data_IF_789856471226
#
_entry.id   IF_789856471226
#
_cell.length_a   1.000
_cell.length_b   1.000
_cell.length_c   1.000
_cell.angle_alpha   90.00
_cell.angle_beta   90.00
_cell.angle_gamma   90.00
#
_symmetry.space_group_name_H-M   'P 1'
#
loop_
_entity.id
_entity.type
_entity.pdbx_description
1 polymer ?
#
# COMPACT_ATOMS: atom_id res chain seq x y z
N UNK A 1 -42.21 -12.78 -0.23
CA UNK A 1 -41.61 -11.46 0.99
C UNK A 1 -39.68 -12.07 1.11
N UNK A 2 -39.03 -11.33 0.40
CA UNK A 2 -37.46 -11.70 0.44
C UNK A 2 -36.56 -11.15 1.12
N UNK A 3 -36.67 -11.09 2.98
CA UNK A 3 -35.89 -10.64 3.67
C UNK A 3 -36.07 -9.61 3.59
N UNK A 4 -36.68 -8.36 3.12
CA UNK A 4 -37.07 -6.91 3.69
C UNK A 4 -37.34 -6.94 4.94
N UNK A 5 -37.00 -6.00 6.10
CA UNK A 5 -36.85 -5.94 7.17
C UNK A 5 -37.52 -4.32 7.81
N UNK A 6 -39.17 -4.34 7.61
CA UNK A 6 -39.93 -2.73 7.51
C UNK A 6 -39.74 -1.88 8.60
N UNK A 7 -39.43 -2.83 9.71
CA UNK A 7 -39.59 -2.12 11.24
C UNK A 7 -38.34 -2.02 11.81
N UNK A 8 -38.42 -0.85 12.50
CA UNK A 8 -37.17 -0.88 13.16
C UNK A 8 -36.71 -1.35 14.77
N UNK A 9 -35.66 -1.61 15.28
CA UNK A 9 -35.28 -2.26 16.46
C UNK A 9 -36.01 -1.42 17.66
N UNK A 10 -36.75 -0.25 17.71
CA UNK A 10 -37.38 0.45 18.03
C UNK A 10 -38.99 -0.10 18.54
N UNK A 11 -39.31 -0.46 17.13
CA UNK A 11 -40.39 0.00 17.26
C UNK A 11 -40.86 -1.91 16.94
N UNK A 12 -40.18 -2.67 17.17
CA UNK A 12 -40.11 -3.90 17.34
C UNK A 12 -40.19 -5.29 15.53
N UNK A 13 -39.62 -5.90 15.78
CA UNK A 13 -39.69 -6.78 14.40
C UNK A 13 -40.76 -7.86 14.46
N UNK A 14 -41.72 -8.14 13.45
CA UNK A 14 -42.82 -8.75 13.33
C UNK A 14 -41.99 -10.26 13.33
N UNK A 15 -42.60 -11.21 14.02
CA UNK A 15 -41.99 -12.72 13.89
C UNK A 15 -41.63 -12.95 12.33
N UNK A 16 -41.79 -12.96 11.28
CA UNK A 16 -40.80 -13.01 10.31
C UNK A 16 -39.80 -12.00 10.04
N UNK A 17 -39.87 -11.01 10.09
CA UNK A 17 -38.86 -9.94 9.95
C UNK A 17 -37.54 -10.90 11.16
N UNK A 18 -38.04 -10.64 12.17
CA UNK A 18 -37.20 -11.59 13.11
C UNK A 18 -36.35 -12.62 13.10
N UNK A 19 -37.23 -13.88 11.93
CA UNK A 19 -36.62 -15.02 11.57
C UNK A 19 -35.40 -14.97 10.30
N UNK A 20 -36.27 -13.64 9.64
CA UNK A 20 -35.43 -13.56 8.25
C UNK A 20 -33.61 -12.70 8.79
N UNK A 21 -34.06 -12.11 9.98
CA UNK A 21 -33.09 -10.98 10.79
C UNK A 21 -32.23 -12.06 11.34
N UNK A 22 -32.24 -13.10 12.12
CA UNK A 22 -31.72 -14.30 12.73
C UNK A 22 -31.14 -15.27 11.81
N UNK A 23 -31.83 -15.38 10.90
CA UNK A 23 -31.47 -15.82 9.50
C UNK A 23 -29.90 -15.33 9.12
N UNK A 24 -30.16 -14.19 8.59
CA UNK A 24 -28.72 -13.57 7.94
C UNK A 24 -27.67 -13.23 9.16
N UNK A 25 -27.67 -13.21 10.34
CA UNK A 25 -26.95 -13.02 11.37
C UNK A 25 -26.27 -14.14 11.81
N UNK A 26 -26.97 -15.32 11.45
CA UNK A 26 -26.26 -16.74 11.60
C UNK A 26 -25.63 -17.02 10.24
N UNK A 27 -25.70 -16.56 8.70
CA UNK A 27 -24.79 -16.53 7.71
C UNK A 27 -23.81 -15.72 7.81
N UNK A 28 -23.84 -14.87 8.84
CA UNK A 28 -22.88 -13.80 9.32
C UNK A 28 -21.79 -14.60 10.08
N UNK A 29 -22.43 -15.40 10.84
CA UNK A 29 -21.43 -16.39 12.18
C UNK A 29 -20.41 -17.21 11.30
N UNK A 30 -20.25 -18.00 10.13
CA UNK A 30 -19.18 -19.02 9.71
C UNK A 30 -17.53 -17.78 10.44
N UNK A 31 -17.77 -17.80 11.44
CA UNK A 31 -15.93 -17.13 11.81
C UNK A 31 -15.17 -18.63 11.88
N UNK A 32 -15.81 -19.84 12.50
CA UNK A 32 -14.87 -20.38 12.85
C UNK A 32 -14.05 -21.42 11.42
N UNK A 33 -14.97 -21.35 10.03
CA UNK A 33 -14.28 -22.00 9.05
C UNK A 33 -13.09 -21.22 8.51
N UNK A 34 -13.30 -20.24 8.31
CA UNK A 34 -12.72 -18.57 8.08
C UNK A 34 -11.58 -18.42 8.74
N UNK A 35 -11.43 -18.58 10.12
CA UNK A 35 -10.41 -18.59 11.23
C UNK A 35 -9.37 -19.66 10.73
N UNK A 36 -9.45 -21.00 10.42
CA UNK A 36 -8.65 -22.29 10.20
C UNK A 36 -8.47 -22.11 8.81
N UNK A 37 -8.43 -21.11 7.58
CA UNK A 37 -8.27 -20.97 6.22
C UNK A 37 -7.33 -19.60 6.69
N UNK A 38 -7.37 -18.64 7.47
CA UNK A 38 -6.44 -17.47 7.69
C UNK A 38 -5.46 -18.18 8.32
N UNK A 39 -5.24 -18.89 9.45
CA UNK A 39 -4.43 -19.30 10.25
C UNK A 39 -3.50 -20.36 9.30
N UNK A 40 -3.73 -21.25 8.75
CA UNK A 40 -2.98 -21.71 7.50
C UNK A 40 -2.34 -21.16 6.56
N UNK A 41 -3.14 -19.58 6.09
CA UNK A 41 -2.46 -18.77 5.37
C UNK A 41 -1.12 -18.08 5.69
N UNK A 42 -1.41 -17.83 6.91
CA UNK A 42 -0.26 -17.05 7.59
C UNK A 42 1.03 -17.83 8.40
N UNK A 43 0.46 -18.94 8.91
CA UNK A 43 1.87 -19.64 9.36
C UNK A 43 2.19 -20.34 7.80
N UNK A 44 2.04 -20.41 6.86
CA UNK A 44 2.78 -21.21 5.45
C UNK A 44 3.36 -19.84 5.37
N UNK A 45 2.64 -18.61 5.38
CA UNK A 45 3.75 -17.41 5.28
C UNK A 45 4.65 -17.24 5.93
N UNK A 46 4.63 -17.14 7.13
CA UNK A 46 5.60 -17.50 8.49
C UNK A 46 7.04 -18.41 8.19
N UNK A 47 6.31 -19.29 7.86
CA UNK A 47 7.51 -20.64 7.66
C UNK A 47 8.37 -20.40 6.27
N UNK A 48 7.73 -20.06 5.24
CA UNK A 48 8.59 -19.65 3.67
C UNK A 48 9.25 -18.25 3.87
N UNK A 49 9.21 -17.78 5.24
CA UNK A 49 9.59 -16.28 4.92
C UNK A 49 10.48 -15.90 6.44
N UNK A 50 10.70 -16.74 7.45
CA UNK A 50 11.29 -16.58 8.73
C UNK A 50 12.93 -16.70 8.51
N UNK A 51 13.15 -16.66 6.95
CA UNK A 51 15.00 -17.30 7.53
C UNK A 51 15.13 -15.94 6.33
N UNK A 52 14.43 -14.54 6.49
CA UNK A 52 14.71 -13.46 5.44
C UNK A 52 15.06 -12.44 6.26
N UNK A 53 16.23 -11.68 6.12
CA UNK A 53 17.09 -10.88 7.15
C UNK A 53 17.51 -9.85 6.34
N UNK A 54 17.03 -8.87 6.81
CA UNK A 54 18.24 -7.34 5.93
C UNK A 54 19.98 -7.65 6.55
N UNK A 55 20.68 -7.57 5.93
CA UNK A 55 22.16 -7.44 6.11
C UNK A 55 22.41 -6.23 5.39
N UNK A 56 24.40 -5.84 6.56
CA UNK A 56 24.55 -4.69 6.69
C UNK A 56 24.71 -3.60 5.46
N UNK A 57 24.79 -4.46 3.86
CA UNK A 57 24.90 -4.10 2.88
C UNK A 57 23.57 -3.97 2.26
N UNK A 58 22.59 -4.20 2.83
CA UNK A 58 21.40 -3.15 2.95
C UNK A 58 20.61 -4.21 1.76
N UNK A 59 21.04 -4.81 1.71
CA UNK A 59 20.16 -6.40 1.10
C UNK A 59 19.50 -7.26 1.71
N UNK A 60 18.68 -8.54 1.04
CA UNK A 60 17.53 -9.24 2.13
C UNK A 60 18.41 -10.74 1.69
N UNK A 61 18.54 -11.15 2.46
CA UNK A 61 19.55 -12.69 2.29
C UNK A 61 18.64 -13.56 3.00
N UNK A 62 18.18 -14.78 2.35
CA UNK A 62 18.09 -16.58 3.40
C UNK A 62 18.85 -16.95 4.17
N UNK A 63 18.81 -17.54 4.90
CA UNK A 63 20.25 -18.29 5.70
C UNK A 63 21.14 -19.21 5.05
N UNK A 64 20.98 -19.55 4.08
CA UNK A 64 21.72 -20.01 2.53
C UNK A 64 22.56 -19.09 2.05
N UNK A 65 22.49 -18.17 2.64
CA UNK A 65 23.19 -16.50 1.74
C UNK A 65 23.04 -16.21 0.50
N UNK A 66 21.81 -16.47 -0.47
CA UNK A 66 21.30 -15.96 -0.97
C UNK A 66 20.73 -14.52 -0.90
N UNK A 67 20.52 -14.39 -1.93
CA UNK A 67 20.24 -12.41 -1.78
C UNK A 67 18.58 -12.84 -2.91
N UNK A 68 17.68 -12.54 -2.13
CA UNK A 68 16.59 -12.32 -2.40
C UNK A 68 15.86 -10.75 -2.31
N UNK A 69 16.34 -9.75 -2.42
CA UNK A 69 16.54 -8.51 -2.80
C UNK A 69 17.74 -7.81 -2.65
N UNK A 70 18.05 -7.25 -3.73
CA UNK A 70 19.38 -5.93 -3.34
C UNK A 70 19.28 -4.91 -2.66
N UNK A 71 17.72 -4.69 -2.30
CA UNK A 71 17.71 -3.36 -1.05
C UNK A 71 16.25 -3.63 -1.04
N UNK A 72 16.01 -3.50 0.51
CA UNK A 72 14.64 -4.05 1.60
C UNK A 72 13.84 -3.20 0.76
N UNK A 73 12.51 -3.94 -0.05
CA UNK A 73 11.57 -2.67 -0.64
C UNK A 73 11.69 -2.03 -1.16
N UNK A 74 12.79 -2.16 -2.05
CA UNK A 74 13.47 -1.10 -3.43
C UNK A 74 14.17 0.42 -2.90
N UNK A 75 13.65 0.58 -1.27
CA UNK A 75 14.06 1.99 -1.04
C UNK A 75 14.47 2.05 0.36
N UNK A 76 15.47 0.46 0.96
CA UNK A 76 15.74 0.50 2.42
C UNK A 76 15.22 1.11 3.33
N UNK A 77 14.12 1.51 3.52
CA UNK A 77 12.83 2.29 4.39
C UNK A 77 11.88 1.20 5.22
N UNK A 78 12.28 1.70 6.84
CA UNK A 78 11.24 1.00 7.01
C UNK A 78 9.65 1.14 6.95
N UNK A 79 8.57 0.28 6.99
CA UNK A 79 7.49 1.11 6.25
C UNK A 79 6.52 1.62 7.80
N UNK A 80 7.33 0.83 9.07
CA UNK A 80 6.89 1.15 10.94
C UNK A 80 6.93 2.96 10.59
N UNK A 81 7.97 3.04 9.91
CA UNK A 81 8.68 4.66 10.20
C UNK A 81 8.34 5.17 9.35
N UNK A 82 7.20 5.07 8.70
CA UNK A 82 6.73 5.82 7.15
C UNK A 82 6.14 7.44 7.69
N UNK A 83 5.88 8.15 7.45
CA UNK A 83 5.13 9.20 7.44
C UNK A 83 3.87 10.01 6.45
N UNK A 84 4.75 9.83 5.37
CA UNK A 84 4.26 10.02 3.92
C UNK A 84 2.92 9.56 3.47
N UNK A 85 2.10 10.37 2.55
CA UNK A 85 1.24 9.30 1.66
C UNK A 85 1.85 8.24 0.68
N UNK A 86 1.16 7.24 0.81
CA UNK A 86 1.65 6.04 -0.09
C UNK A 86 2.90 5.86 -0.13
N UNK A 87 3.44 5.73 1.14
CA UNK A 87 4.40 4.91 1.97
C UNK A 87 5.63 5.77 1.65
N UNK A 88 5.38 7.11 1.58
CA UNK A 88 6.70 7.93 1.57
C UNK A 88 7.13 8.31 2.87
N UNK A 89 8.01 8.38 2.75
CA UNK A 89 9.35 8.45 4.10
C UNK A 89 8.47 9.48 4.45
N UNK A 90 9.22 10.78 4.23
CA UNK A 90 8.39 12.25 4.80
C UNK A 90 7.40 12.73 4.35
N UNK A 91 6.45 13.73 5.03
CA UNK A 91 5.97 14.25 4.74
C UNK A 91 6.51 16.25 4.72
N UNK A 92 6.66 16.44 3.53
CA UNK A 92 7.79 17.43 3.66
C UNK A 92 6.76 18.75 3.28
N UNK A 93 5.31 19.06 3.14
CA UNK A 93 4.75 19.93 3.66
C UNK A 93 4.55 19.67 5.12
N UNK A 94 4.35 18.83 6.01
CA UNK A 94 4.33 19.28 7.32
C UNK A 94 5.72 19.10 7.82
N UNK A 95 7.02 19.04 7.52
CA UNK A 95 8.32 19.25 8.08
C UNK A 95 8.33 20.86 7.49
N UNK A 96 7.94 21.12 6.76
CA UNK A 96 8.05 22.44 6.55
C UNK A 96 7.40 23.72 6.90
N UNK A 97 6.04 23.02 7.23
CA UNK A 97 5.80 23.68 8.75
C UNK A 97 5.95 24.35 9.70
N UNK A 98 6.34 22.80 10.18
CA UNK A 98 6.91 23.25 11.30
C UNK A 98 8.28 23.62 11.24
N UNK A 99 9.42 24.10 10.32
CA UNK A 99 10.47 24.65 10.13
C UNK A 99 10.37 26.16 10.65
N UNK A 100 9.00 26.34 9.61
CA UNK A 100 8.46 27.81 10.12
C UNK A 100 8.05 28.24 10.91
N UNK A 101 7.56 27.14 11.81
CA UNK A 101 7.10 27.81 13.34
C UNK A 101 8.02 27.82 14.12
N UNK A 102 9.06 26.83 14.16
CA UNK A 102 10.70 26.54 15.16
C UNK A 102 11.66 28.05 14.66
N UNK A 103 11.47 28.37 12.96
CA UNK A 103 12.43 29.53 12.94
C UNK A 103 11.52 30.57 12.57
N UNK A 104 10.52 31.40 13.29
CA UNK A 104 9.72 32.63 12.52
C UNK A 104 10.55 33.62 12.13
N UNK A 105 10.10 34.87 11.18
CA UNK A 105 10.43 35.37 10.57
C UNK A 105 11.17 36.37 11.03
N UNK A 106 12.53 36.93 11.51
CA UNK A 106 12.45 38.43 11.97
C UNK A 106 12.46 39.12 10.89
N UNK A 107 12.03 40.34 11.19
CA UNK A 107 11.61 41.11 10.72
C UNK A 107 12.32 42.24 9.48
N UNK A 108 13.51 41.96 9.81
CA UNK A 108 15.12 42.13 8.79
C UNK A 108 14.90 41.18 7.85
N UNK A 109 14.63 39.80 7.97
CA UNK A 109 14.98 38.81 7.45
C UNK A 109 14.81 38.97 5.52
N UNK A 110 15.22 39.24 4.60
CA UNK A 110 15.29 38.99 3.54
C UNK A 110 15.06 37.53 2.84
N UNK A 111 13.65 37.74 2.61
CA UNK A 111 13.23 36.16 1.36
C UNK A 111 13.90 35.67 0.32
N UNK A 112 14.58 34.35 0.35
CA UNK A 112 15.85 33.95 -0.47
C UNK A 112 14.85 33.89 -2.04
N UNK A 113 15.77 34.01 -2.84
CA UNK A 113 15.05 34.06 -4.15
C UNK A 113 15.23 32.73 -4.99
N UNK A 114 14.87 31.97 -5.72
CA UNK A 114 14.83 30.55 -6.25
C UNK A 114 15.94 30.67 -6.74
N UNK A 115 17.12 31.33 -7.27
CA UNK A 115 18.50 31.00 -7.79
C UNK A 115 19.12 30.45 -6.06
N UNK A 116 19.51 31.28 -4.96
CA UNK A 116 19.54 31.13 -4.11
C UNK A 116 19.47 30.16 -3.06
N UNK A 117 17.62 30.08 -3.21
CA UNK A 117 17.45 28.33 -2.70
C UNK A 117 18.46 27.39 -3.48
N UNK A 118 18.63 27.26 -4.40
CA UNK A 118 19.20 25.97 -4.92
C UNK A 118 20.42 25.88 -4.76
N UNK A 119 21.06 26.83 -4.61
CA UNK A 119 22.55 27.08 -4.27
C UNK A 119 22.94 26.66 -2.48
N UNK A 120 22.01 27.17 -1.40
CA UNK A 120 22.05 26.67 -0.33
C UNK A 120 21.38 24.74 -0.12
N UNK A 121 20.79 24.64 -0.89
CA UNK A 121 20.20 23.32 -0.72
C UNK A 121 21.17 22.12 -1.21
N UNK A 122 21.82 22.57 -2.34
CA UNK A 122 23.01 21.90 -2.92
C UNK A 122 24.54 21.78 -2.26
N UNK A 123 24.83 23.09 -1.20
CA UNK A 123 25.57 22.82 -0.48
C UNK A 123 25.51 21.99 0.54
N UNK A 124 24.14 22.03 1.23
CA UNK A 124 24.16 21.11 2.46
C UNK A 124 23.85 20.03 2.10
N UNK A 125 23.26 19.27 1.01
CA UNK A 125 22.94 18.35 0.51
C UNK A 125 24.78 17.76 0.29
N UNK A 126 25.61 18.55 -0.22
CA UNK A 126 27.33 18.10 -0.15
C UNK A 126 27.67 18.18 0.76
N UNK A 127 27.53 18.73 2.09
CA UNK A 127 28.27 18.84 3.61
C UNK A 127 27.83 17.53 4.53
N UNK A 128 26.56 16.93 3.81
CA UNK A 128 25.81 16.01 4.55
C UNK A 128 26.23 14.18 4.35
N UNK A 129 26.98 14.50 2.65
CA UNK A 129 27.74 13.47 2.37
C UNK A 129 26.20 12.11 2.17
N UNK A 130 25.68 12.57 1.40
CA UNK A 130 24.62 11.48 0.70
C UNK A 130 25.45 10.92 -0.81
N UNK A 131 25.73 9.72 -0.14
CA UNK A 131 26.89 8.90 -1.47
C UNK A 131 26.14 7.60 -1.66
N UNK A 132 24.97 7.49 -1.33
CA UNK A 132 24.67 5.75 -1.38
C UNK A 132 23.64 5.95 -2.26
N UNK A 133 23.26 4.63 -3.04
CA UNK A 133 22.14 4.55 -4.16
C UNK A 133 20.74 5.27 -3.30
N UNK A 134 20.43 4.50 -2.37
CA UNK A 134 19.32 4.46 -1.74
C UNK A 134 18.68 6.27 -1.61
N UNK A 135 19.78 7.27 -1.57
CA UNK A 135 19.54 8.26 -1.31
C UNK A 135 19.37 9.21 -2.61
N UNK A 136 19.51 8.84 -3.80
CA UNK A 136 19.54 9.70 -5.10
C UNK A 136 18.04 9.97 -5.04
N UNK A 137 16.84 9.00 -5.29
CA UNK A 137 15.67 9.11 -5.64
C UNK A 137 14.67 10.49 -4.49
N UNK A 138 15.27 9.86 -3.34
CA UNK A 138 15.24 11.58 -1.95
C UNK A 138 15.91 12.62 -2.33
N UNK A 139 17.26 12.48 -2.95
CA UNK A 139 17.30 14.36 -3.41
C UNK A 139 16.67 14.79 -4.44
N UNK A 140 16.01 14.01 -4.85
CA UNK A 140 15.46 14.51 -6.62
C UNK A 140 13.93 15.18 -5.85
N UNK A 141 13.33 14.12 -4.90
CA UNK A 141 11.89 14.64 -4.51
C UNK A 141 12.64 15.81 -3.27
N UNK A 142 13.16 16.16 -3.08
CA UNK A 142 13.43 17.15 -2.24
C UNK A 142 13.91 18.61 -3.27
N UNK A 143 14.57 17.92 -4.10
CA UNK A 143 14.52 19.43 -4.66
C UNK A 143 13.27 19.99 -5.58
N UNK A 144 11.99 18.48 -6.07
CA UNK A 144 11.31 19.02 -6.73
C UNK A 144 10.06 19.96 -5.49
N UNK A 145 10.13 19.16 -4.78
CA UNK A 145 9.49 19.86 -3.26
C UNK A 145 10.16 21.28 -3.01
N UNK A 146 11.14 22.04 -3.08
CA UNK A 146 12.13 22.84 -2.56
C UNK A 146 12.09 23.58 -3.85
N UNK A 147 11.70 23.68 -5.34
CA UNK A 147 11.61 24.40 -6.39
C UNK A 147 10.31 24.85 -6.80
N UNK A 148 9.44 24.62 -6.05
CA UNK A 148 7.64 24.73 -6.10
C UNK A 148 7.78 26.29 -4.66
N UNK A 149 8.59 26.28 -4.24
CA UNK A 149 8.69 27.21 -3.07
C UNK A 149 9.07 28.75 -3.26
N UNK A 150 8.40 29.58 -2.33
CA UNK A 150 9.16 31.23 -2.36
C UNK A 150 8.44 31.83 -0.97
N UNK A 151 9.26 32.82 -0.41
CA UNK A 151 8.98 33.74 0.59
C UNK A 151 9.44 32.73 1.42
N UNK A 152 10.82 32.02 1.64
CA UNK A 152 11.52 31.39 3.07
C UNK A 152 12.82 32.05 3.06
N UNK A 153 13.48 31.94 4.28
CA UNK A 153 14.56 32.61 4.99
C UNK A 153 15.85 31.39 5.19
N UNK A 154 16.89 31.82 4.62
CA UNK A 154 17.95 30.66 4.69
C UNK A 154 18.05 30.38 6.26
N UNK A 155 17.97 30.89 7.19
CA UNK A 155 17.38 29.46 8.60
C UNK A 155 16.47 28.46 8.22
N UNK A 156 15.70 29.62 7.98
CA UNK A 156 14.70 28.10 7.64
C UNK A 156 14.69 27.12 6.53
N UNK A 157 15.47 27.24 5.65
CA UNK A 157 15.80 26.28 4.37
C UNK A 157 17.05 25.08 5.48
N UNK A 158 18.01 26.04 5.82
CA UNK A 158 19.07 25.03 6.52
C UNK A 158 18.36 24.15 7.15
N UNK A 159 17.39 24.66 8.15
CA UNK A 159 16.71 23.59 9.56
C UNK A 159 15.57 22.59 8.72
N UNK A 160 15.05 23.21 7.84
CA UNK A 160 14.78 22.32 6.76
C UNK A 160 15.16 21.27 6.64
N UNK A 161 16.45 21.54 5.74
CA UNK A 161 16.86 20.41 4.85
C UNK A 161 17.70 19.47 5.72
N UNK A 162 18.06 20.04 7.16
CA UNK A 162 18.81 19.20 8.50
C UNK A 162 17.78 18.37 8.95
N UNK A 163 16.83 18.61 9.07
CA UNK A 163 15.54 17.74 9.63
C UNK A 163 14.93 16.84 8.53
N UNK A 164 14.86 17.01 7.94
CA UNK A 164 14.24 16.00 6.45
C UNK A 164 15.25 15.24 6.48
N UNK A 165 16.65 15.28 6.50
CA UNK A 165 18.14 14.47 6.12
C UNK A 165 18.16 13.64 7.43
N UNK A 166 17.91 14.18 8.25
CA UNK A 166 18.18 13.40 9.77
C UNK A 166 17.22 12.75 10.12
N UNK A 167 16.13 13.14 9.47
CA UNK A 167 14.89 11.86 9.55
C UNK A 167 14.52 10.52 8.91
N UNK A 168 15.32 11.08 7.41
CA UNK A 168 15.51 10.47 6.18
C UNK A 168 15.93 8.89 6.88
N UNK A 169 17.46 9.67 7.20
CA UNK A 169 18.44 8.74 8.44
C UNK A 169 18.12 7.83 8.77
N UNK A 170 17.19 8.13 9.69
CA UNK A 170 16.89 7.36 10.82
C UNK A 170 15.49 6.59 10.42
N UNK A 171 14.66 6.69 9.32
CA UNK A 171 13.98 5.58 9.02
C UNK A 171 14.43 4.66 7.82
N UNK A 172 15.36 4.47 7.64
CA UNK A 172 16.68 3.02 7.38
C UNK A 172 16.52 2.38 7.94
N UNK A 173 15.86 0.94 7.29
CA UNK A 173 16.22 -0.45 8.14
C UNK A 173 17.26 -0.62 9.02
N UNK A 174 17.27 -1.24 9.79
CA UNK A 174 18.37 -1.68 10.72
C UNK A 174 18.70 -3.12 9.92
N UNK A 175 19.70 -3.39 9.94
CA UNK A 175 20.81 -4.29 9.94
C UNK A 175 20.43 -5.55 10.67
N UNK A 176 19.78 -7.06 10.38
CA UNK A 176 19.64 -7.81 11.34
C UNK A 176 18.00 -7.98 11.60
N UNK A 177 17.30 -6.95 11.11
CA UNK A 177 15.48 -7.18 11.12
C UNK A 177 15.60 -8.20 10.43
N UNK A 178 14.08 -9.22 11.17
CA UNK A 178 13.56 -10.14 10.78
C UNK A 178 12.67 -9.93 9.60
N UNK A 179 12.99 -9.32 8.19
CA UNK A 179 12.11 -8.57 7.44
C UNK A 179 11.18 -9.61 6.79
N UNK A 180 11.18 -10.90 6.53
CA UNK A 180 10.64 -11.70 5.88
C UNK A 180 9.10 -12.12 7.23
N UNK A 181 9.65 -12.12 8.44
CA UNK A 181 8.84 -12.17 9.52
C UNK A 181 7.82 -11.18 9.56
N UNK A 182 8.21 -10.21 9.02
CA UNK A 182 7.69 -8.85 9.12
C UNK A 182 6.10 -8.66 8.29
N UNK A 183 7.02 -9.15 6.85
CA UNK A 183 6.19 -9.53 6.29
C UNK A 183 5.10 -10.53 5.96
N UNK A 184 5.59 -11.29 6.43
CA UNK A 184 4.21 -12.57 6.43
C UNK A 184 3.32 -12.11 7.22
N UNK A 185 3.67 -11.47 8.55
CA UNK A 185 2.55 -11.30 9.66
C UNK A 185 1.74 -9.74 8.85
N UNK A 186 2.23 -8.97 8.46
CA UNK A 186 1.60 -7.75 7.56
C UNK A 186 0.26 -8.59 6.19
N UNK A 187 0.77 -9.50 5.75
CA UNK A 187 0.10 -9.87 4.77
C UNK A 187 -1.22 -11.05 5.72
N UNK A 188 -0.69 -11.43 6.54
CA UNK A 188 -1.11 -12.58 7.33
C UNK A 188 -2.77 -11.81 8.34
N UNK A 189 -2.33 -10.90 9.07
CA UNK A 189 -3.34 -10.11 9.44
C UNK A 189 -4.48 -9.63 8.94
N UNK A 190 -4.42 -8.63 7.97
CA UNK A 190 -5.17 -7.95 7.38
C UNK A 190 -6.14 -9.37 6.54
N UNK A 191 -5.64 -10.47 6.43
CA UNK A 191 -6.59 -12.06 5.59
C UNK A 191 -7.59 -12.22 6.72
N UNK A 192 -7.22 -12.27 7.81
CA UNK A 192 -7.90 -12.36 9.18
C UNK A 192 -10.04 -11.59 8.86
N UNK A 193 -9.43 -10.10 8.61
CA UNK A 193 -10.35 -9.21 8.50
C UNK A 193 -11.42 -9.06 7.56
N UNK A 194 -10.47 -9.70 6.48
CA UNK A 194 -11.05 -9.76 4.82
C UNK A 194 -12.04 -10.80 4.61
N UNK A 195 -12.35 -11.69 5.80
CA UNK A 195 -13.05 -12.92 5.56
C UNK A 195 -14.79 -12.46 5.77
N UNK A 196 -15.26 -11.40 5.63
CA UNK A 196 -16.71 -11.14 5.91
C UNK A 196 -17.06 -10.47 5.04
N UNK A 197 -16.07 -9.73 3.94
CA UNK A 197 -16.74 -8.70 2.61
C UNK A 197 -16.55 -9.51 1.49
N UNK A 198 -17.45 -10.26 1.21
CA UNK A 198 -17.77 -10.63 -0.39
C UNK A 198 -18.52 -11.02 -1.03
N UNK A 199 -19.56 -9.92 -0.60
CA UNK A 199 -20.98 -10.06 -1.05
C UNK A 199 -21.67 -9.06 -1.89
N UNK A 200 -20.35 -7.70 -1.85
CA UNK A 200 -20.17 -6.34 -2.49
C UNK A 200 -19.95 -6.71 -4.04
N UNK A 201 -21.05 -7.18 -4.75
CA UNK A 201 -21.18 -6.47 -6.11
C UNK A 201 -20.32 -5.62 -6.62
N UNK A 202 -19.19 -5.01 -6.97
CA UNK A 202 -18.59 -4.48 -7.60
C UNK A 202 -19.06 -4.02 -9.33
N UNK A 203 -20.11 -3.21 -8.71
CA UNK A 203 -20.94 -2.11 -10.14
C UNK A 203 -21.20 -3.32 -11.27
N UNK A 204 -20.77 -4.24 -11.43
CA UNK A 204 -21.52 -5.30 -12.48
C UNK A 204 -22.24 -6.48 -11.80
N UNK A 205 -23.95 -7.11 -11.77
CA UNK A 205 -24.29 -7.39 -11.07
C UNK A 205 -24.31 -9.20 -11.51
N UNK A 206 -22.91 -9.93 -11.96
CA UNK A 206 -22.90 -10.46 -12.76
C UNK A 206 -21.50 -11.95 -12.72
N UNK A 207 -20.61 -10.88 -12.06
CA UNK A 207 -19.48 -11.58 -11.74
C UNK A 207 -19.29 -11.36 -10.69
N UNK A 208 -19.13 -13.10 -9.76
CA UNK A 208 -18.72 -13.25 -8.69
C UNK A 208 -16.97 -13.53 -8.86
N UNK A 209 -16.39 -12.62 -8.09
CA UNK A 209 -14.63 -12.93 -8.09
C UNK A 209 -14.37 -13.32 -6.97
N UNK A 210 -13.88 -14.45 -6.96
CA UNK A 210 -13.56 -15.08 -5.73
C UNK A 210 -12.74 -13.78 -4.70
N UNK A 211 -13.21 -13.02 -3.75
CA UNK A 211 -12.49 -12.04 -3.05
C UNK A 211 -12.11 -12.30 -1.65
N UNK A 212 -11.07 -11.73 -1.09
CA UNK A 212 -11.08 -12.19 0.25
C UNK A 212 -9.84 -13.09 0.60
N UNK A 213 -10.17 -13.51 1.86
CA UNK A 213 -9.42 -15.09 1.83
C UNK A 213 -9.42 -15.76 1.43
N UNK A 214 -10.58 -16.23 0.01
CA UNK A 214 -9.96 -17.37 -0.69
C UNK A 214 -9.18 -17.06 -1.49
N UNK A 215 -9.18 -15.91 -2.12
CA UNK A 215 -8.35 -15.61 -3.00
C UNK A 215 -7.07 -15.61 -2.78
N UNK A 216 -6.74 -15.08 -1.79
CA UNK A 216 -5.27 -15.17 -1.55
C UNK A 216 -4.75 -16.56 -0.97
N UNK A 217 -5.19 -17.64 -0.15
CA UNK A 217 -5.26 -18.54 -0.06
C UNK A 217 -4.90 -19.44 -1.69
N UNK A 218 -5.23 -19.34 -2.40
CA UNK A 218 -5.50 -19.78 -3.92
C UNK A 218 -3.92 -19.16 -4.28
N UNK A 219 -3.46 -18.08 -4.31
CA UNK A 219 -2.72 -16.86 -4.58
C UNK A 219 -1.01 -17.67 -4.37
N UNK A 220 -1.38 -17.63 -2.72
CA UNK A 220 0.14 -18.27 -1.95
C UNK A 220 0.03 -19.82 -2.22
N UNK A 221 -0.84 -19.96 -2.29
CA UNK A 221 -0.87 -21.58 -2.90
C UNK A 221 -0.14 -22.13 -3.58
N UNK A 222 -0.28 -21.09 -4.85
CA UNK A 222 0.26 -21.61 -6.61
C UNK A 222 -1.10 -22.74 -6.97
N UNK A 223 -1.68 -22.57 -6.86
CA UNK A 223 -2.50 -23.64 -7.28
C UNK A 223 -2.73 -23.57 -8.95
N UNK A 224 -2.59 -24.73 -9.76
CA UNK A 224 -2.61 -24.78 -10.96
C UNK A 224 -3.78 -24.41 -11.35
N UNK A 225 -5.32 -24.91 -10.91
CA UNK A 225 -6.68 -24.35 -11.37
C UNK A 225 -7.26 -23.63 -9.91
N UNK A 226 -7.52 -22.61 -10.40
CA UNK A 226 -8.33 -21.83 -9.43
C UNK A 226 -9.82 -21.43 -9.70
N UNK A 227 -10.27 -21.34 -8.99
CA UNK A 227 -12.20 -21.23 -8.85
C UNK A 227 -12.95 -19.98 -9.85
N UNK A 228 -12.09 -19.06 -10.34
CA UNK A 228 -12.94 -17.73 -11.32
C UNK A 228 -11.96 -17.28 -11.85
N UNK A 229 -11.04 -18.08 -12.98
CA UNK A 229 -9.94 -17.29 -14.01
C UNK A 229 -10.61 -15.85 -14.51
N UNK A 230 -10.10 -14.97 -14.59
CA UNK A 230 -10.61 -13.94 -15.33
C UNK A 230 -9.43 -13.20 -15.93
N UNK A 231 -9.55 -13.02 -17.26
CA UNK A 231 -8.34 -12.27 -18.49
C UNK A 231 -9.32 -11.13 -19.15
N UNK A 232 -8.91 -10.08 -18.47
CA UNK A 232 -9.28 -8.65 -19.10
C UNK A 232 -8.24 -8.32 -19.92
N UNK A 233 -9.03 -8.27 -21.26
CA UNK A 233 -8.28 -8.12 -22.61
C UNK A 233 -8.71 -6.45 -23.20
N UNK A 234 -7.80 -5.55 -23.54
CA UNK A 234 -7.86 -4.30 -23.94
C UNK A 234 -7.83 -4.25 -25.17
N UNK A 235 -8.78 -3.79 -26.10
CA UNK A 235 -8.93 -3.75 -27.56
C UNK A 235 -8.41 -2.68 -27.90
N UNK A 236 -7.58 -2.61 -29.00
CA UNK A 236 -6.91 -1.83 -29.85
C UNK A 236 -7.93 -0.27 -30.28
N UNK A 237 -8.88 -0.79 -30.47
CA UNK A 237 -9.77 -0.09 -31.33
C UNK A 237 -10.84 0.00 -30.07
N UNK A 238 -11.00 1.29 -29.60
CA UNK A 238 -12.70 0.84 -28.00
C UNK A 238 -13.46 1.97 -28.79
N UNK A 239 -13.12 2.76 -29.84
CA UNK A 239 -14.03 3.36 -30.41
C UNK A 239 -15.42 2.91 -30.93
N UNK A 240 -15.72 1.77 -30.93
CA UNK A 240 -16.88 1.27 -31.42
C UNK A 240 -17.29 0.01 -31.20
N UNK A 241 -18.53 0.23 -30.62
CA UNK A 241 -19.13 -0.90 -30.00
C UNK A 241 -19.18 -2.49 -30.64
N UNK A 242 -19.72 -2.02 -32.06
CA UNK A 242 -19.72 -3.26 -32.74
C UNK A 242 -18.52 -3.74 -33.29
N UNK A 243 -17.29 -3.56 -33.44
CA UNK A 243 -16.08 -4.00 -33.41
C UNK A 243 -16.00 -4.67 -31.97
N UNK A 244 -16.24 -4.80 -31.14
CA UNK A 244 -16.21 -5.22 -29.54
C UNK A 244 -16.51 -6.28 -29.79
N UNK A 245 -18.37 -6.25 -29.90
CA UNK A 245 -19.05 -7.54 -30.00
C UNK A 245 -18.87 -8.11 -31.33
N UNK A 246 -17.94 -8.07 -32.56
CA UNK A 246 -17.22 -8.97 -32.95
C UNK A 246 -16.32 -9.64 -32.80
N UNK A 247 -15.12 -8.73 -31.94
CA UNK A 247 -14.08 -9.70 -31.24
C UNK A 247 -14.60 -10.48 -29.89
N UNK A 248 -15.98 -10.04 -29.11
CA UNK A 248 -16.36 -10.94 -28.19
C UNK A 248 -16.64 -12.00 -28.85
N UNK A 249 -17.58 -12.31 -29.81
CA UNK A 249 -17.93 -13.53 -30.56
C UNK A 249 -17.12 -13.94 -30.66
N UNK A 250 -15.98 -13.52 -31.34
CA UNK A 250 -14.51 -14.84 -31.97
C UNK A 250 -14.09 -15.49 -30.97
N UNK A 251 -14.33 -15.29 -29.93
CA UNK A 251 -13.54 -16.14 -28.47
C UNK A 251 -14.24 -16.44 -27.64
N UNK A 252 -15.85 -15.84 -27.82
CA UNK A 252 -17.06 -16.82 -26.43
C UNK A 252 -17.41 -17.85 -27.10
N UNK A 253 -17.04 -18.90 -26.24
CA UNK A 253 -16.84 -20.24 -26.45
C UNK A 253 -15.40 -20.70 -26.65
N UNK A 254 -14.13 -20.16 -26.70
CA UNK A 254 -13.40 -20.47 -25.86
C UNK A 254 -12.19 -20.15 -24.62
N UNK A 255 -12.97 -18.99 -24.56
CA UNK A 255 -13.04 -18.45 -22.97
C UNK A 255 -13.89 -17.43 -22.67
N UNK A 256 -14.54 -17.12 -21.66
CA UNK A 256 -15.64 -15.97 -21.23
C UNK A 256 -14.98 -14.86 -21.72
N UNK A 257 -15.47 -13.95 -22.62
CA UNK A 257 -15.41 -12.73 -23.04
C UNK A 257 -16.33 -11.56 -22.84
N UNK A 258 -15.80 -10.66 -22.21
CA UNK A 258 -16.60 -9.40 -21.74
C UNK A 258 -16.12 -8.35 -21.89
N UNK A 259 -17.06 -7.07 -22.35
CA UNK A 259 -16.43 -5.65 -23.14
C UNK A 259 -16.68 -5.05 -21.62
N UNK A 260 -15.77 -4.15 -21.24
CA UNK A 260 -15.42 -2.91 -20.19
C UNK A 260 -16.76 -1.87 -20.53
#
# INVERSE_FOLDING_TARGET
AKGFVANSFYNGLSATEFFFHAMEVREGVPISENIEDTGLVTRRLMKALEDLFSHYDCTVRNTGGDIVQFCYGDDGMDPVSMEGKNGKPLNFERLFLRSKAMCPKDGDEAALSSSDLCEVVRQELSELCMSNLVESGFSEDLKNFICGMSGITRRQIEVFVNTCVSRYRSKLIDAGTPVGAIAALSIGEPVSQMTLETFHFAGDATIISTCGAARIKEITSGQRRISTPIITTILERDNNENIAEEVKHCIEGKISVRML
#
